data_IF_003212624032
#
_entry.id   IF_003212624032
#
_cell.length_a   1.000
_cell.length_b   1.000
_cell.length_c   1.000
_cell.angle_alpha   90.00
_cell.angle_beta   90.00
_cell.angle_gamma   90.00
#
_symmetry.space_group_name_H-M   'P 1'
#
loop_
_entity.id
_entity.type
_entity.pdbx_description
1 polymer ?
#
# COMPACT_ATOMS: atom_id res chain seq x y z
N UNK A 1 -25.77 -19.22 20.89
CA UNK A 1 -24.69 -18.66 20.44
C UNK A 1 -24.25 -17.53 21.22
N UNK A 2 -23.28 -17.37 22.02
CA UNK A 2 -22.65 -16.60 22.69
C UNK A 2 -22.04 -15.31 22.74
N UNK A 3 -23.00 -14.44 23.63
CA UNK A 3 -23.08 -12.41 23.10
C UNK A 3 -21.92 -12.16 23.83
N UNK A 4 -21.01 -11.47 23.38
CA UNK A 4 -19.88 -10.46 23.94
C UNK A 4 -20.46 -8.65 23.50
N UNK A 5 -20.46 -8.36 24.95
CA UNK A 5 -20.42 -7.04 25.01
C UNK A 5 -19.21 -6.16 25.18
N UNK A 6 -19.48 -4.95 24.49
CA UNK A 6 -18.68 -3.84 24.53
C UNK A 6 -18.89 -2.41 24.18
N UNK A 7 -18.59 -1.04 24.12
CA UNK A 7 -18.56 -0.05 24.09
C UNK A 7 -18.48 -0.23 22.33
N UNK A 8 -16.48 -0.37 22.36
CA UNK A 8 -16.47 -0.10 21.14
C UNK A 8 -16.14 -1.80 20.80
N UNK A 9 -16.50 -2.21 19.41
CA UNK A 9 -15.35 -3.26 18.76
C UNK A 9 -14.81 -2.81 17.87
N UNK A 10 -13.63 -3.21 17.68
CA UNK A 10 -12.48 -3.19 16.63
C UNK A 10 -12.20 -4.36 15.94
N UNK A 11 -11.97 -4.69 14.26
CA UNK A 11 -12.23 -5.85 13.82
C UNK A 11 -10.99 -5.53 13.18
N UNK A 12 -10.22 -6.45 12.71
CA UNK A 12 -8.59 -6.56 12.96
C UNK A 12 -7.66 -5.68 13.29
N UNK A 13 -6.23 -6.82 13.77
CA UNK A 13 -5.03 -6.06 14.59
C UNK A 13 -3.67 -5.90 14.21
N UNK A 14 -4.12 -4.85 13.19
CA UNK A 14 -3.18 -4.67 12.02
C UNK A 14 -2.69 -3.03 13.06
N UNK A 15 -1.75 -2.17 12.27
CA UNK A 15 -1.18 -1.10 12.86
C UNK A 15 -2.40 0.21 13.19
N UNK A 16 -3.73 0.17 12.40
CA UNK A 16 -4.90 0.81 12.11
C UNK A 16 -6.20 0.05 13.57
N UNK A 17 -5.80 -0.98 13.28
CA UNK A 17 -6.58 -1.79 14.47
C UNK A 17 -6.13 -1.38 16.31
N UNK A 18 -4.70 -1.76 16.19
CA UNK A 18 -4.34 -1.30 17.86
C UNK A 18 -4.30 -0.15 17.79
N UNK A 19 -4.09 0.75 16.82
CA UNK A 19 -4.36 2.48 16.92
C UNK A 19 -5.50 3.07 17.65
N UNK A 20 -6.50 2.18 17.11
CA UNK A 20 -8.16 2.63 17.07
C UNK A 20 -8.80 1.99 18.70
N UNK A 21 -8.40 0.86 18.80
CA UNK A 21 -8.48 0.38 19.99
C UNK A 21 -8.03 0.99 21.26
N UNK A 22 -6.50 1.50 21.36
CA UNK A 22 -5.56 2.16 22.09
C UNK A 22 -6.16 3.48 22.39
N UNK A 23 -6.81 4.01 21.18
CA UNK A 23 -7.28 5.28 21.21
C UNK A 23 -8.82 5.37 21.80
N UNK A 24 -9.66 4.66 21.59
CA UNK A 24 -11.01 4.84 22.31
C UNK A 24 -10.85 4.38 23.96
N UNK A 25 -9.84 2.84 24.07
CA UNK A 25 -9.65 2.87 25.47
C UNK A 25 -9.19 4.29 26.52
N UNK A 26 -8.04 4.36 25.56
CA UNK A 26 -7.60 6.00 26.33
C UNK A 26 -9.01 7.12 26.69
N UNK A 27 -9.68 6.87 25.99
CA UNK A 27 -11.17 7.76 25.78
C UNK A 27 -12.27 7.10 26.93
N UNK A 28 -11.83 5.89 27.56
CA UNK A 28 -12.36 5.26 28.34
C UNK A 28 -13.63 4.05 28.01
N UNK A 29 -13.75 4.32 26.95
CA UNK A 29 -14.78 3.33 26.00
C UNK A 29 -14.21 1.82 26.75
N UNK A 30 -15.29 0.79 27.12
CA UNK A 30 -14.90 -0.78 26.98
C UNK A 30 -14.86 -1.26 25.34
N UNK A 31 -13.22 -1.50 25.09
CA UNK A 31 -13.00 -1.71 23.74
C UNK A 31 -12.42 -3.16 23.99
N UNK A 32 -13.32 -4.12 22.49
CA UNK A 32 -12.91 -5.28 22.34
C UNK A 32 -12.51 -5.59 20.71
N UNK A 33 -10.99 -5.76 20.98
CA UNK A 33 -10.03 -5.41 19.18
C UNK A 33 -10.33 -7.48 19.21
N UNK A 34 -10.41 -7.68 18.22
CA UNK A 34 -10.87 -8.95 17.78
C UNK A 34 -10.12 -9.60 16.62
N UNK A 35 -9.21 -10.27 16.27
CA UNK A 35 -8.36 -10.57 14.93
C UNK A 35 -8.66 -12.20 14.45
N UNK A 36 -8.26 -12.57 12.77
CA UNK A 36 -8.86 -13.33 12.37
C UNK A 36 -7.87 -14.48 12.75
N UNK A 37 -6.06 -13.85 12.54
CA UNK A 37 -5.41 -14.81 12.42
C UNK A 37 -4.92 -14.62 14.29
N UNK A 38 -4.38 -16.46 14.03
CA UNK A 38 -4.16 -17.05 15.31
C UNK A 38 -2.60 -16.21 16.15
N UNK A 39 -1.75 -15.13 15.63
CA UNK A 39 -0.71 -14.50 16.27
C UNK A 39 -1.60 -13.67 16.91
N UNK A 40 -0.49 -13.46 17.89
CA UNK A 40 -0.34 -12.83 19.24
C UNK A 40 -0.33 -11.05 19.10
N UNK A 41 0.38 -10.93 17.66
CA UNK A 41 0.30 -9.39 17.19
C UNK A 41 -0.57 -9.38 15.79
N UNK A 42 -1.54 -10.63 15.65
CA UNK A 42 -2.08 -10.51 14.04
C UNK A 42 -1.03 -10.24 13.25
N UNK A 43 -1.70 -10.24 11.87
CA UNK A 43 -1.54 -10.72 10.82
C UNK A 43 -1.17 -9.60 9.79
N UNK A 44 -1.65 -8.25 10.12
CA UNK A 44 -1.32 -7.30 8.94
C UNK A 44 0.13 -7.06 8.09
N UNK A 45 -0.27 -5.54 7.51
CA UNK A 45 1.28 -5.21 6.17
C UNK A 45 2.48 -4.83 7.17
N UNK A 46 1.61 -4.34 8.21
CA UNK A 46 2.71 -3.97 9.17
C UNK A 46 4.00 -4.75 9.50
N UNK A 47 3.58 -6.04 9.66
CA UNK A 47 4.67 -6.71 9.69
C UNK A 47 5.99 -6.98 9.02
N UNK A 48 5.76 -6.70 7.71
CA UNK A 48 6.56 -6.77 6.38
C UNK A 48 6.52 -5.15 6.27
N UNK A 49 6.29 -4.10 6.52
CA UNK A 49 6.76 -2.68 6.54
C UNK A 49 8.02 -2.24 7.30
N UNK A 50 8.99 -1.85 6.19
CA UNK A 50 10.31 -0.95 6.65
C UNK A 50 10.23 -0.03 7.69
N UNK A 51 9.08 0.81 8.26
CA UNK A 51 8.68 1.39 9.44
C UNK A 51 9.32 2.94 8.68
N UNK A 52 8.59 3.14 7.54
CA UNK A 52 8.65 4.42 7.06
C UNK A 52 7.42 5.49 6.96
N UNK A 53 7.51 6.35 8.10
CA UNK A 53 5.96 6.77 8.33
C UNK A 53 6.40 8.19 7.48
N UNK A 54 5.63 8.26 6.16
CA UNK A 54 5.63 9.47 5.59
C UNK A 54 3.96 9.91 4.98
N UNK A 55 3.73 11.43 4.57
CA UNK A 55 2.79 12.20 4.56
C UNK A 55 2.95 12.72 3.21
N UNK A 56 2.40 11.95 2.05
CA UNK A 56 2.73 12.30 0.65
C UNK A 56 3.96 12.15 0.33
N UNK A 57 5.33 11.53 0.37
CA UNK A 57 6.31 11.81 0.41
C UNK A 57 7.29 12.90 0.98
N UNK A 58 6.40 13.61 1.77
CA UNK A 58 6.89 14.51 2.53
C UNK A 58 6.70 14.25 3.91
N UNK A 59 7.39 15.06 5.39
CA UNK A 59 7.56 14.57 6.97
C UNK A 59 5.90 14.96 7.20
N UNK A 60 5.67 13.70 8.39
CA UNK A 60 4.37 13.83 8.86
C UNK A 60 4.25 15.29 9.55
N UNK A 61 5.58 15.91 9.90
CA UNK A 61 5.79 17.10 10.65
C UNK A 61 5.27 18.72 9.45
N UNK A 62 5.46 18.17 8.41
CA UNK A 62 4.98 18.71 7.27
C UNK A 62 3.85 19.72 7.39
N UNK A 63 3.76 21.14 7.78
CA UNK A 63 2.59 22.22 7.31
C UNK A 63 1.46 21.42 7.08
N UNK A 64 0.31 21.35 8.10
CA UNK A 64 -0.63 20.53 7.37
C UNK A 64 -1.52 21.20 6.05
N UNK A 65 -1.53 21.89 5.66
CA UNK A 65 -1.94 22.98 4.08
C UNK A 65 -1.34 22.64 3.33
N UNK A 66 0.24 22.48 3.43
CA UNK A 66 1.03 21.86 2.27
C UNK A 66 0.58 20.53 1.99
N UNK A 67 0.09 19.57 2.90
CA UNK A 67 -0.22 17.91 2.92
C UNK A 67 -1.58 18.16 2.39
N UNK A 68 -2.10 18.77 2.85
CA UNK A 68 -3.99 18.82 1.82
C UNK A 68 -3.49 19.36 0.76
N UNK A 69 -3.03 20.48 -0.07
CA UNK A 69 -2.29 20.70 -1.08
C UNK A 69 -1.76 19.22 -2.09
N UNK A 70 -0.66 19.07 -1.28
CA UNK A 70 -0.22 17.86 -2.06
C UNK A 70 -1.19 17.04 -2.70
N UNK A 71 -2.33 16.48 -1.32
CA UNK A 71 -3.01 15.14 -1.48
C UNK A 71 -4.24 15.89 -2.86
N UNK A 72 -4.79 16.79 -2.30
CA UNK A 72 -5.75 16.99 -3.61
C UNK A 72 -5.25 17.43 -4.74
N UNK A 73 -4.10 17.23 -5.06
CA UNK A 73 -3.63 17.48 -6.35
C UNK A 73 -3.61 16.26 -7.37
N UNK A 74 -3.88 14.79 -6.91
CA UNK A 74 -3.90 13.80 -7.49
C UNK A 74 -5.54 13.64 -7.89
N UNK A 75 -6.26 14.83 -7.59
CA UNK A 75 -7.83 14.43 -7.90
C UNK A 75 -8.65 13.75 -7.41
N UNK A 76 -8.48 12.30 -6.43
CA UNK A 76 -9.53 11.57 -6.21
C UNK A 76 -10.10 11.51 -4.54
N UNK A 77 -9.40 12.58 -3.92
CA UNK A 77 -9.55 12.24 -2.37
C UNK A 77 -10.58 13.06 -2.20
N UNK A 78 -11.15 13.13 -1.08
CA UNK A 78 -12.10 13.56 -0.50
C UNK A 78 -12.17 14.96 0.26
N UNK A 79 -12.34 16.04 0.06
CA UNK A 79 -11.46 17.08 0.67
C UNK A 79 -11.63 17.41 2.72
N UNK A 80 -12.92 16.71 3.15
CA UNK A 80 -12.84 16.60 4.55
C UNK A 80 -12.31 15.71 5.43
N UNK A 81 -11.76 14.53 4.34
CA UNK A 81 -11.52 13.22 5.24
C UNK A 81 -9.53 13.59 4.94
N UNK A 82 -8.86 14.74 3.91
CA UNK A 82 -7.69 14.75 3.73
C UNK A 82 -7.31 15.95 4.72
N UNK A 83 -8.52 16.88 4.65
CA UNK A 83 -8.41 18.11 5.94
C UNK A 83 -8.13 17.29 6.95
N UNK A 84 -8.82 16.16 7.93
CA UNK A 84 -8.91 15.54 9.05
C UNK A 84 -7.51 15.13 9.06
N UNK A 85 -7.07 14.26 7.89
CA UNK A 85 -5.34 13.49 7.82
C UNK A 85 -4.58 14.51 8.01
N UNK A 86 -4.57 16.10 7.30
CA UNK A 86 -3.23 16.53 7.15
C UNK A 86 -2.80 16.90 9.01
N UNK A 87 -4.05 17.44 9.17
CA UNK A 87 -4.80 18.32 10.57
C UNK A 87 -3.40 17.16 11.66
N UNK A 88 -4.47 15.95 11.24
CA UNK A 88 -3.97 14.68 12.33
C UNK A 88 -2.09 14.36 12.04
N UNK A 89 -1.79 14.28 10.97
CA UNK A 89 0.03 13.69 10.89
C UNK A 89 0.64 14.27 12.24
N UNK A 90 0.94 15.28 12.65
CA UNK A 90 2.05 15.55 13.23
C UNK A 90 1.54 15.36 15.12
N UNK A 91 0.08 15.56 14.94
CA UNK A 91 0.16 14.82 16.57
C UNK A 91 0.07 13.29 16.95
N UNK A 92 -0.21 12.87 15.32
CA UNK A 92 -0.01 11.09 15.09
C UNK A 92 1.12 10.50 15.59
N UNK A 93 2.61 11.32 15.12
CA UNK A 93 3.56 10.97 15.46
C UNK A 93 3.66 11.55 17.02
N UNK A 94 3.54 12.18 17.86
CA UNK A 94 3.04 12.91 18.94
C UNK A 94 2.84 11.53 19.70
N UNK A 95 1.81 10.89 19.30
CA UNK A 95 0.81 9.93 20.23
C UNK A 95 1.70 8.47 19.83
N UNK A 96 1.82 8.30 19.07
CA UNK A 96 2.82 7.08 19.05
C UNK A 96 4.38 7.24 19.45
N UNK A 97 4.72 8.60 19.82
CA UNK A 97 5.85 8.52 21.07
C UNK A 97 5.42 8.40 22.70
N UNK A 98 4.26 8.85 22.96
CA UNK A 98 3.62 9.01 24.22
C UNK A 98 3.26 7.43 24.24
N UNK A 99 3.12 7.01 23.24
CA UNK A 99 2.33 5.11 23.08
C UNK A 99 3.58 4.54 23.66
N UNK A 100 4.79 4.85 23.47
CA UNK A 100 5.36 4.17 23.66
C UNK A 100 6.67 3.45 22.87
N UNK A 101 6.48 3.78 21.67
CA UNK A 101 6.72 3.48 20.14
C UNK A 101 7.76 4.33 19.59
N UNK A 102 8.64 3.53 19.57
CA UNK A 102 9.99 4.47 19.24
C UNK A 102 10.24 5.12 17.78
N UNK A 103 10.51 6.09 17.67
CA UNK A 103 10.47 6.68 16.49
C UNK A 103 12.32 7.60 16.15
N UNK A 104 12.35 7.59 14.89
CA UNK A 104 13.84 8.35 14.55
C UNK A 104 13.03 9.57 14.15
N UNK A 105 13.50 10.83 14.15
CA UNK A 105 13.01 12.37 13.37
C UNK A 105 14.52 12.48 12.62
N UNK A 106 15.15 12.29 12.17
CA UNK A 106 16.75 12.51 12.29
C UNK A 106 16.83 12.38 10.30
N UNK A 107 15.90 11.40 10.18
CA UNK A 107 16.42 11.61 8.69
C UNK A 107 14.95 12.43 7.71
N UNK A 108 16.21 13.06 6.94
CA UNK A 108 15.27 14.61 5.96
C UNK A 108 14.26 13.65 5.65
N UNK A 109 12.92 14.52 5.48
CA UNK A 109 11.64 14.48 5.14
C UNK A 109 11.34 13.33 5.70
N UNK A 110 11.48 12.84 6.70
CA UNK A 110 10.45 11.24 6.67
C UNK A 110 10.99 11.21 8.82
N UNK A 111 9.69 10.77 9.10
CA UNK A 111 9.87 9.78 10.33
C UNK A 111 10.21 8.87 10.06
N UNK A 112 10.79 7.55 11.27
CA UNK A 112 10.88 6.61 11.04
C UNK A 112 10.68 5.30 12.21
N UNK A 113 9.95 4.58 12.59
CA UNK A 113 10.11 3.43 13.42
C UNK A 113 11.63 3.29 13.92
N UNK A 114 12.09 3.00 14.91
CA UNK A 114 13.32 2.74 15.75
C UNK A 114 13.73 1.48 14.74
N UNK A 115 14.85 2.04 14.03
CA UNK A 115 15.66 1.02 13.04
C UNK A 115 16.75 0.46 13.84
N UNK A 116 16.76 0.24 15.49
CA UNK A 116 18.07 -0.66 15.91
C UNK A 116 17.07 -1.67 16.28
N UNK A 117 18.36 -3.24 16.30
CA UNK A 117 17.98 -4.33 16.15
C UNK A 117 18.22 -5.13 14.93
N UNK A 118 18.21 -6.18 14.47
CA UNK A 118 18.64 -7.03 13.70
C UNK A 118 17.55 -6.91 12.42
N UNK A 119 18.58 -7.08 11.46
CA UNK A 119 17.70 -7.05 9.70
C UNK A 119 17.71 -8.43 9.28
N UNK A 120 17.44 -9.14 9.75
CA UNK A 120 17.14 -10.78 8.43
C UNK A 120 16.75 -9.89 7.11
N UNK A 121 17.71 -10.21 6.34
CA UNK A 121 17.52 -10.09 4.82
C UNK A 121 17.28 -11.52 4.11
N UNK A 122 16.94 -12.84 4.96
CA UNK A 122 16.82 -13.78 5.01
C UNK A 122 15.22 -14.01 4.08
N UNK A 123 15.19 -14.84 2.85
CA UNK A 123 14.96 -14.70 1.45
C UNK A 123 13.60 -13.87 1.15
N UNK A 124 12.87 -13.59 2.61
CA UNK A 124 12.14 -12.93 2.63
C UNK A 124 12.24 -11.90 3.71
N UNK A 125 12.45 -10.55 3.60
CA UNK A 125 12.73 -9.62 4.15
C UNK A 125 11.74 -9.46 5.33
N UNK A 126 12.33 -9.62 6.59
CA UNK A 126 12.17 -9.49 7.83
C UNK A 126 12.30 -8.47 8.78
N UNK A 127 12.38 -7.45 8.95
CA UNK A 127 12.11 -6.40 9.79
C UNK A 127 11.12 -6.58 11.14
N UNK A 128 11.65 -6.57 12.47
CA UNK A 128 11.02 -6.66 13.50
C UNK A 128 10.15 -5.07 14.00
N UNK A 129 10.44 -4.29 12.95
CA UNK A 129 9.93 -2.73 13.13
C UNK A 129 8.48 -2.86 13.92
N UNK A 130 8.08 -3.66 12.54
CA UNK A 130 6.49 -3.16 13.04
C UNK A 130 5.95 -4.25 14.11
N UNK A 131 6.63 -5.20 14.19
CA UNK A 131 6.32 -6.22 15.40
C UNK A 131 6.40 -5.42 17.14
N UNK A 132 7.51 -4.63 16.78
CA UNK A 132 7.59 -4.11 18.60
C UNK A 132 6.67 -2.69 18.33
N UNK A 133 6.52 -2.30 17.34
CA UNK A 133 5.69 -1.16 17.44
C UNK A 133 4.46 -1.87 17.64
N UNK A 134 3.98 -2.95 17.39
CA UNK A 134 2.48 -3.36 17.35
C UNK A 134 2.54 -4.21 19.20
N UNK A 135 3.48 -4.33 19.42
CA UNK A 135 3.79 -4.94 21.16
C UNK A 135 3.73 -3.77 22.09
N UNK A 136 3.84 -2.42 21.97
CA UNK A 136 4.31 -1.82 22.26
C UNK A 136 2.53 -0.52 22.21
N UNK A 137 2.05 -1.54 21.43
CA UNK A 137 0.38 -0.47 21.09
C UNK A 137 -0.75 -1.53 21.73
N UNK A 138 -0.23 -2.89 21.44
CA UNK A 138 -0.78 -3.94 22.03
C UNK A 138 -0.84 -3.86 24.27
N UNK A 139 0.54 -3.61 24.19
CA UNK A 139 0.89 -3.47 25.82
C UNK A 139 0.14 -2.27 26.36
N UNK A 140 -0.39 -0.96 25.97
CA UNK A 140 -0.43 0.36 25.96
C UNK A 140 -2.38 -0.11 26.18
N UNK A 141 -2.52 -0.81 24.92
CA UNK A 141 -4.17 -0.86 25.04
C UNK A 141 -4.51 -2.22 25.98
N UNK A 142 -4.06 -3.16 26.45
CA UNK A 142 -4.24 -3.50 27.59
C UNK A 142 -3.71 -3.22 28.71
N UNK A 143 -3.15 -2.13 29.17
CA UNK A 143 -3.24 -1.30 30.14
C UNK A 143 -4.27 -0.48 30.56
N UNK A 144 -4.79 -0.21 29.57
CA UNK A 144 -6.15 0.65 29.56
C UNK A 144 -7.80 0.12 30.04
N UNK A 145 -7.18 -1.50 30.48
CA UNK A 145 -8.17 -2.65 30.39
C UNK A 145 -9.13 -2.94 29.15
N UNK A 146 -8.34 -2.61 27.73
CA UNK A 146 -8.64 -3.40 26.50
C UNK A 146 -8.76 -4.53 26.45
N UNK A 147 -9.62 -5.29 26.04
CA UNK A 147 -9.63 -6.91 25.38
C UNK A 147 -9.33 -7.37 24.46
N UNK A 148 -8.23 -8.02 23.84
CA UNK A 148 -7.97 -8.73 22.50
C UNK A 148 -7.87 -10.23 22.39
N UNK A 149 -8.67 -10.37 21.26
CA UNK A 149 -8.60 -11.69 21.09
C UNK A 149 -8.50 -12.05 19.67
N UNK A 150 -8.11 -13.30 19.26
CA UNK A 150 -7.39 -13.74 17.80
C UNK A 150 -8.63 -15.34 17.74
N UNK A 151 -7.64 -15.30 16.30
CA UNK A 151 -8.57 -16.76 15.90
C UNK A 151 -10.31 -16.24 15.65
N UNK A 152 -10.68 -15.08 15.46
CA UNK A 152 -11.71 -14.74 15.49
C UNK A 152 -12.19 -14.06 13.86
N UNK A 153 -12.96 -14.22 12.97
CA UNK A 153 -13.05 -14.12 11.71
C UNK A 153 -14.64 -13.20 11.96
N UNK A 154 -14.69 -11.90 11.41
CA UNK A 154 -15.95 -11.44 11.08
C UNK A 154 -16.71 -11.71 10.22
N UNK A 155 -17.82 -11.72 10.42
CA UNK A 155 -18.66 -12.36 8.74
C UNK A 155 -19.82 -11.62 8.74
N UNK A 156 -20.38 -10.89 9.23
CA UNK A 156 -21.51 -10.09 9.33
C UNK A 156 -22.01 -8.75 10.22
N UNK A 157 -22.26 -7.77 9.69
CA UNK A 157 -22.60 -6.40 10.50
C UNK A 157 -24.12 -6.61 11.25
N UNK A 158 -24.34 -6.01 12.68
CA UNK A 158 -26.01 -6.53 13.11
C UNK A 158 -25.87 -5.09 12.75
N UNK A 159 -27.28 -4.66 12.36
CA UNK A 159 -28.00 -3.86 11.95
C UNK A 159 -29.61 -3.42 12.74
N UNK A 160 -29.38 -2.97 13.59
CA UNK A 160 -30.38 -2.67 14.42
C UNK A 160 -31.05 -0.83 14.53
N UNK A 161 -32.24 -0.67 13.93
CA UNK A 161 -33.24 0.44 13.99
C UNK A 161 -32.02 1.45 12.61
N UNK A 162 -31.56 1.01 11.63
CA UNK A 162 -30.82 2.01 10.76
C UNK A 162 -29.05 2.10 11.53
N UNK A 163 -28.75 1.20 12.72
CA UNK A 163 -27.92 1.79 12.90
C UNK A 163 -26.98 0.21 13.57
N UNK A 164 -25.44 0.08 12.77
CA UNK A 164 -24.57 -0.98 13.28
C UNK A 164 -24.40 -1.11 14.23
N UNK A 165 -25.18 -2.26 15.27
CA UNK A 165 -24.84 -2.73 16.62
C UNK A 165 -24.26 -3.72 16.81
N UNK A 166 -23.03 -4.44 16.23
CA UNK A 166 -22.23 -4.99 16.12
C UNK A 166 -21.88 -5.74 15.17
N UNK A 167 -22.02 -7.11 15.52
CA UNK A 167 -21.29 -7.74 14.55
C UNK A 167 -21.21 -9.80 14.94
N UNK A 168 -21.58 -10.63 14.06
CA UNK A 168 -21.57 -11.99 14.22
C UNK A 168 -20.04 -12.03 13.51
N UNK A 169 -19.52 -12.86 14.13
CA UNK A 169 -18.14 -13.62 13.89
C UNK A 169 -17.82 -14.93 14.16
N UNK A 170 -16.85 -15.87 13.66
CA UNK A 170 -16.85 -16.91 14.05
C UNK A 170 -15.79 -17.34 14.72
N UNK A 171 -15.06 -18.65 15.70
CA UNK A 171 -14.39 -19.27 15.81
C UNK A 171 -14.61 -20.38 16.21
N UNK A 172 -13.49 -21.09 15.43
CA UNK A 172 -13.49 -22.47 15.55
C UNK A 172 -14.98 -23.18 14.81
N UNK A 173 -15.60 -22.26 13.65
CA UNK A 173 -16.81 -22.58 13.27
C UNK A 173 -17.80 -22.44 14.42
N UNK A 174 -17.63 -22.00 15.01
CA UNK A 174 -18.68 -21.46 16.16
C UNK A 174 -19.27 -20.30 15.96
N UNK A 175 -20.32 -19.80 15.88
CA UNK A 175 -20.45 -18.09 15.59
C UNK A 175 -20.89 -17.49 17.21
N UNK A 176 -20.16 -16.42 17.07
CA UNK A 176 -20.30 -15.50 18.36
C UNK A 176 -20.58 -14.06 18.06
N UNK A 177 -21.57 -13.74 18.99
CA UNK A 177 -22.29 -12.59 18.75
C UNK A 177 -21.76 -11.16 18.98
N UNK A 178 -21.13 -10.17 18.64
CA UNK A 178 -20.58 -9.35 19.64
C UNK A 178 -21.63 -7.89 19.17
N UNK A 179 -21.94 -7.64 20.18
CA UNK A 179 -23.00 -6.13 20.47
C UNK A 179 -21.84 -4.59 20.72
N UNK A 180 -21.66 -4.08 20.29
CA UNK A 180 -20.83 -2.40 20.43
C UNK A 180 -21.80 -1.71 20.00
N UNK A 181 -21.86 -0.27 20.66
CA UNK A 181 -22.46 1.10 20.29
C UNK A 181 -21.74 1.97 19.13
N UNK A 182 -20.30 1.24 18.83
CA UNK A 182 -19.99 1.37 17.63
C UNK A 182 -18.50 0.33 16.92
N UNK A 183 -18.60 -0.12 15.96
CA UNK A 183 -17.46 -0.49 15.27
C UNK A 183 -16.51 -0.14 14.08
N UNK A 184 -15.56 -0.48 14.57
CA UNK A 184 -14.49 -0.16 13.72
C UNK A 184 -14.05 -1.09 12.62
N UNK A 185 -13.74 -1.15 11.80
CA UNK A 185 -13.74 -1.92 10.30
C UNK A 185 -12.00 -1.53 9.99
N UNK A 186 -10.95 -2.14 10.45
CA UNK A 186 -9.46 -2.36 10.34
C UNK A 186 -8.86 -3.28 9.89
N UNK A 187 -9.47 -4.14 9.18
CA UNK A 187 -9.40 -5.21 8.49
C UNK A 187 -7.91 -5.48 7.07
N UNK A 188 -8.10 -4.22 6.87
CA UNK A 188 -6.76 -3.73 5.62
C UNK A 188 -7.66 -3.90 4.33
N UNK A 189 -6.83 -4.30 3.51
CA UNK A 189 -7.70 -4.02 1.92
C UNK A 189 -7.91 -5.40 1.04
N UNK A 190 -7.86 -5.68 -0.28
CA UNK A 190 -8.33 -7.26 -0.37
C UNK A 190 -7.05 -7.41 -1.37
N UNK A 191 -5.76 -6.75 -1.54
CA UNK A 191 -4.53 -7.44 -2.36
C UNK A 191 -4.41 -9.19 -2.57
N UNK A 192 -5.19 -9.98 -1.44
CA UNK A 192 -4.52 -11.42 -1.33
C UNK A 192 -5.68 -11.63 -1.88
N UNK A 193 -7.04 -11.31 -1.99
CA UNK A 193 -7.98 -11.97 -2.54
C UNK A 193 -7.90 -11.52 -4.45
N UNK A 194 -7.81 -12.42 -5.30
CA UNK A 194 -7.35 -12.82 -6.81
C UNK A 194 -9.01 -12.37 -7.24
N UNK A 195 -10.19 -12.65 -6.66
CA UNK A 195 -11.16 -12.58 -7.44
C UNK A 195 -11.12 -10.99 -7.46
N UNK A 196 -10.95 -10.70 -6.20
CA UNK A 196 -11.73 -8.81 -5.74
C UNK A 196 -10.51 -8.02 -6.82
N UNK A 197 -9.09 -8.43 -6.68
CA UNK A 197 -8.12 -8.00 -7.88
C UNK A 197 -8.13 -8.22 -9.29
N UNK A 198 -8.87 -9.22 -9.77
CA UNK A 198 -9.58 -9.36 -10.91
C UNK A 198 -10.59 -8.42 -11.23
N UNK A 199 -11.35 -8.03 -10.48
CA UNK A 199 -12.39 -7.56 -10.58
C UNK A 199 -12.33 -5.89 -10.19
N UNK A 200 -11.59 -5.46 -9.48
CA UNK A 200 -11.56 -4.05 -9.26
C UNK A 200 -10.29 -3.26 -9.71
N UNK A 201 -9.30 -4.16 -10.16
CA UNK A 201 -7.96 -3.79 -10.55
C UNK A 201 -7.45 -3.63 -11.96
N UNK A 202 -7.91 -5.07 -12.42
CA UNK A 202 -7.43 -5.48 -13.77
C UNK A 202 -8.04 -7.21 -14.28
N UNK A 203 -8.14 -7.22 -15.70
CA UNK A 203 -8.95 -8.58 -15.96
C UNK A 203 -7.87 -9.24 -16.09
N UNK A 204 -6.52 -8.97 -15.57
CA UNK A 204 -5.31 -10.42 -15.34
C UNK A 204 -4.70 -9.63 -14.20
N UNK A 205 -5.01 -9.14 -13.33
CA UNK A 205 -4.26 -8.49 -11.74
C UNK A 205 -3.96 -9.34 -11.61
N UNK A 206 -4.90 -10.48 -11.16
CA UNK A 206 -4.67 -11.86 -9.96
C UNK A 206 -3.18 -12.28 -10.47
N UNK A 207 -2.46 -12.17 -11.80
CA UNK A 207 -1.45 -12.75 -12.32
C UNK A 207 0.04 -11.67 -11.61
N UNK A 208 -0.55 -10.51 -10.66
CA UNK A 208 0.21 -9.61 -10.21
C UNK A 208 1.10 -10.26 -8.94
N UNK A 209 2.10 -10.22 -8.65
CA UNK A 209 2.75 -10.58 -8.00
C UNK A 209 2.09 -10.11 -5.76
N UNK A 210 2.02 -11.02 -5.18
CA UNK A 210 1.51 -10.08 -3.53
C UNK A 210 2.91 -9.88 -3.06
N UNK A 211 2.76 -8.54 -3.05
CA UNK A 211 4.18 -7.73 -1.96
C UNK A 211 3.38 -7.59 -0.44
N UNK A 212 2.21 -8.14 -0.14
CA UNK A 212 1.61 -7.61 0.92
C UNK A 212 1.81 -8.82 1.96
N UNK A 213 0.45 -8.70 2.75
CA UNK A 213 -0.42 -9.94 3.85
C UNK A 213 -1.21 -10.35 3.09
N UNK A 214 -0.98 -12.14 3.59
CA UNK A 214 -1.92 -13.13 2.69
C UNK A 214 -3.55 -12.74 3.17
N UNK A 215 -3.37 -12.18 5.12
CA UNK A 215 -4.03 -11.48 5.64
C UNK A 215 -5.20 -10.69 4.80
N UNK A 216 -4.62 -10.08 3.65
CA UNK A 216 -6.20 -8.73 3.53
C UNK A 216 -6.89 -9.48 2.27
N UNK A 217 -7.72 -10.01 2.65
CA UNK A 217 -8.85 -11.15 1.77
C UNK A 217 -10.46 -10.06 1.56
N UNK A 218 -10.30 -8.65 1.83
CA UNK A 218 -11.53 -7.55 1.81
C UNK A 218 -12.61 -8.13 2.34
N UNK A 219 -12.37 -8.80 3.78
CA UNK A 219 -13.20 -9.08 4.78
C UNK A 219 -14.09 -7.90 5.30
N UNK A 220 -13.48 -6.74 5.74
CA UNK A 220 -13.83 -5.09 5.43
C UNK A 220 -14.23 -4.60 4.57
N UNK A 221 -14.32 -5.16 3.31
CA UNK A 221 -14.86 -4.56 2.52
C UNK A 221 -16.60 -4.78 1.85
N UNK A 222 -16.25 -6.47 2.00
CA UNK A 222 -17.24 -7.06 1.88
C UNK A 222 -18.23 -6.99 2.86
N UNK A 223 -18.28 -6.60 4.45
CA UNK A 223 -19.21 -6.66 4.78
C UNK A 223 -19.95 -5.40 5.55
N UNK A 224 -18.81 -4.47 4.79
CA UNK A 224 -19.93 -2.89 4.89
C UNK A 224 -20.27 -2.50 3.41
N UNK A 225 -20.00 -3.73 2.49
CA UNK A 225 -20.73 -3.80 1.35
C UNK A 225 -21.80 -3.65 1.55
N UNK A 226 -22.36 -4.77 2.85
CA UNK A 226 -23.71 -5.70 2.26
C UNK A 226 -24.67 -5.00 3.69
N UNK A 227 -23.89 -3.63 4.85
CA UNK A 227 -24.98 -2.78 5.14
C UNK A 227 -25.05 -1.47 4.25
N UNK A 228 -24.84 -1.50 2.64
CA UNK A 228 -25.09 -0.22 1.78
C UNK A 228 -23.62 0.87 2.16
N UNK A 229 -22.34 0.13 2.60
CA UNK A 229 -21.94 1.32 2.66
C UNK A 229 -20.73 1.74 1.08
N UNK A 230 -20.72 2.79 0.95
CA UNK A 230 -19.82 2.85 -0.27
C UNK A 230 -18.50 3.02 -0.33
N UNK A 231 -18.07 2.45 -1.49
CA UNK A 231 -16.40 1.78 -1.66
C UNK A 231 -16.28 3.10 -2.45
N UNK A 232 -14.85 3.39 -2.58
CA UNK A 232 -14.34 4.41 -3.56
C UNK A 232 -12.70 3.89 -3.90
N UNK A 233 -12.22 4.15 -5.06
CA UNK A 233 -10.82 3.94 -5.52
C UNK A 233 -10.52 2.91 -5.97
N UNK A 234 -11.46 1.75 -5.70
CA UNK A 234 -11.26 0.09 -5.75
C UNK A 234 -9.81 -0.16 -7.02
N UNK A 235 -9.78 0.38 -7.83
CA UNK A 235 -8.85 0.28 -9.08
C UNK A 235 -7.08 0.96 -8.48
N UNK A 236 -7.06 1.12 -7.63
CA UNK A 236 -5.81 1.73 -7.52
C UNK A 236 -4.98 1.14 -5.82
N UNK A 237 -3.75 0.77 -6.46
CA UNK A 237 -3.01 -0.29 -5.17
C UNK A 237 -1.69 0.53 -5.18
N UNK A 238 -0.96 0.14 -3.64
CA UNK A 238 0.35 0.94 -3.49
C UNK A 238 1.02 -0.60 -3.95
N UNK A 239 2.23 -0.22 -4.60
CA UNK A 239 2.83 -1.26 -5.47
C UNK A 239 4.18 -0.52 -6.48
N UNK A 240 4.63 -1.91 -6.63
CA UNK A 240 6.26 -1.59 -7.36
C UNK A 240 5.80 -2.25 -8.71
N UNK A 241 7.06 -1.64 -9.71
CA UNK A 241 7.38 -3.32 -10.84
C UNK A 241 8.48 -4.02 -9.88
N UNK A 242 8.26 -5.26 -10.29
CA UNK A 242 9.73 -6.07 -9.56
C UNK A 242 10.06 -7.00 -11.02
N UNK A 243 11.44 -7.91 -10.62
CA UNK A 243 11.76 -8.64 -11.48
C UNK A 243 10.54 -9.37 -11.61
N UNK A 244 10.00 -10.10 -13.19
CA UNK A 244 9.34 -11.09 -13.16
C UNK A 244 9.78 -12.19 -12.81
N UNK A 245 10.62 -12.86 -12.31
CA UNK A 245 11.07 -14.10 -11.55
C UNK A 245 10.91 -14.24 -10.02
N UNK A 246 10.17 -12.80 -9.53
CA UNK A 246 9.19 -12.84 -7.98
C UNK A 246 8.24 -13.40 -8.29
N UNK A 247 7.45 -13.94 -9.25
CA UNK A 247 6.53 -14.84 -9.15
C UNK A 247 7.01 -16.40 -9.19
N UNK A 248 8.21 -16.96 -8.83
CA UNK A 248 8.73 -18.31 -8.82
C UNK A 248 9.88 -18.34 -7.95
N UNK A 249 10.40 -16.98 -7.40
CA UNK A 249 11.97 -17.11 -6.07
C UNK A 249 11.15 -15.26 -5.47
N UNK A 250 11.22 -15.99 -4.62
CA UNK A 250 10.77 -14.99 -3.16
C UNK A 250 12.08 -13.87 -2.95
N UNK A 251 13.21 -14.26 -3.70
CA UNK A 251 14.76 -13.90 -3.37
C UNK A 251 14.97 -12.22 -4.17
N UNK A 252 13.64 -12.35 -5.12
CA UNK A 252 13.07 -10.93 -5.83
C UNK A 252 12.04 -10.29 -5.32
N UNK A 253 11.73 -10.33 -4.49
CA UNK A 253 10.63 -10.22 -3.25
C UNK A 253 10.99 -9.69 -2.16
N UNK A 254 10.44 -8.17 -1.63
CA UNK A 254 10.01 -7.06 -1.69
C UNK A 254 11.09 -6.60 -2.90
N UNK A 255 12.50 -7.02 -2.61
CA UNK A 255 13.46 -5.85 -2.74
C UNK A 255 14.14 -7.24 -4.34
N UNK A 256 15.12 -6.81 -4.86
CA UNK A 256 15.47 -4.92 -5.29
C UNK A 256 13.97 -4.36 -6.17
N UNK A 257 14.22 -2.81 -5.91
CA UNK A 257 13.17 -2.17 -6.27
C UNK A 257 13.75 -1.88 -7.54
N UNK A 258 12.78 -1.30 -8.53
CA UNK A 258 13.12 -1.21 -9.52
C UNK A 258 12.73 0.09 -10.13
N UNK A 259 12.52 1.27 -8.96
CA UNK A 259 11.64 2.12 -9.36
C UNK A 259 13.24 3.56 -10.08
N UNK A 260 14.10 3.84 -9.70
CA UNK A 260 15.10 4.20 -10.56
C UNK A 260 15.20 3.88 -12.22
N UNK A 261 15.19 2.50 -12.64
CA UNK A 261 14.97 2.07 -13.82
C UNK A 261 13.77 2.34 -14.49
N UNK A 262 11.98 2.84 -13.87
CA UNK A 262 11.33 2.79 -14.49
C UNK A 262 11.50 4.83 -14.34
N UNK A 263 12.31 5.73 -13.56
CA UNK A 263 12.03 7.28 -13.75
C UNK A 263 13.11 7.43 -15.12
N UNK A 264 14.50 6.38 -15.56
CA UNK A 264 15.14 6.30 -16.27
C UNK A 264 14.62 5.90 -17.49
N UNK A 265 13.89 5.05 -17.84
CA UNK A 265 13.98 3.68 -19.32
C UNK A 265 12.35 4.24 -19.65
N UNK A 266 12.37 2.93 -20.73
CA UNK A 266 11.01 3.10 -20.90
C UNK A 266 10.41 1.54 -20.68
N UNK A 267 8.78 1.42 -20.41
CA UNK A 267 8.58 0.44 -20.01
C UNK A 267 7.83 -0.19 -21.79
N UNK A 268 7.87 -1.51 -22.20
CA UNK A 268 7.23 -1.93 -23.46
C UNK A 268 6.88 -3.63 -23.81
N UNK A 269 5.59 -3.26 -24.12
CA UNK A 269 4.88 -4.81 -24.07
C UNK A 269 5.54 -5.71 -25.09
N UNK A 270 5.12 -6.79 -25.09
CA UNK A 270 5.39 -7.95 -25.56
C UNK A 270 6.02 -7.67 -27.71
N UNK A 271 5.10 -6.82 -27.80
CA UNK A 271 5.32 -6.54 -29.05
C UNK A 271 6.91 -5.28 -29.56
N UNK A 272 7.32 -5.00 -28.29
CA UNK A 272 8.10 -3.71 -28.00
C UNK A 272 7.75 -2.39 -28.36
N UNK A 273 6.43 -2.35 -27.95
CA UNK A 273 5.19 -0.80 -28.09
C UNK A 273 5.32 -0.50 -26.75
N UNK A 274 5.82 1.27 -26.51
CA UNK A 274 5.40 2.14 -25.71
C UNK A 274 3.84 2.04 -25.62
N UNK A 275 3.29 1.74 -23.84
CA UNK A 275 1.99 1.87 -23.69
C UNK A 275 1.93 2.35 -22.54
N UNK A 276 2.19 3.28 -21.78
CA UNK A 276 2.43 4.01 -20.44
C UNK A 276 3.58 4.93 -20.44
N UNK A 277 3.24 6.58 -19.67
CA UNK A 277 3.92 7.79 -19.23
C UNK A 277 4.74 7.23 -17.98
N UNK A 278 5.68 6.88 -17.63
CA UNK A 278 6.78 6.49 -16.62
C UNK A 278 7.16 7.91 -15.90
N UNK A 279 6.73 8.85 -16.36
CA UNK A 279 7.11 9.78 -15.66
C UNK A 279 5.79 10.16 -14.44
N UNK A 280 4.82 9.86 -14.22
CA UNK A 280 4.27 9.76 -13.71
C UNK A 280 4.55 8.86 -12.16
N UNK A 281 5.60 8.49 -12.30
CA UNK A 281 6.10 7.28 -11.32
C UNK A 281 6.28 5.97 -11.00
N UNK A 282 6.70 5.13 -10.21
CA UNK A 282 6.31 3.50 -10.23
C UNK A 282 5.27 3.02 -10.34
N UNK A 283 4.47 3.59 -8.72
CA UNK A 283 2.89 3.32 -8.52
C UNK A 283 2.36 3.36 -9.49
N UNK A 284 2.07 4.25 -10.81
CA UNK A 284 1.47 4.81 -11.26
C UNK A 284 1.92 3.72 -12.42
N UNK A 285 3.11 3.20 -12.60
CA UNK A 285 3.26 2.24 -13.73
C UNK A 285 2.55 0.80 -13.31
N UNK A 286 3.13 0.78 -12.34
CA UNK A 286 2.67 -0.05 -11.74
C UNK A 286 1.19 -0.91 -12.26
N UNK A 287 0.45 0.15 -11.59
CA UNK A 287 -1.19 0.29 -12.00
C UNK A 287 -1.19 0.43 -13.44
N UNK A 288 -0.77 0.65 -13.82
CA UNK A 288 -1.32 0.58 -15.72
C UNK A 288 -0.74 -0.18 -15.90
N UNK A 289 0.41 -1.13 -15.99
CA UNK A 289 0.81 -2.38 -16.22
C UNK A 289 -0.15 -3.45 -15.52
N UNK A 290 -0.54 -3.48 -14.41
CA UNK A 290 -1.82 -4.24 -14.08
C UNK A 290 -3.43 -4.20 -14.57
N UNK A 291 -3.27 -3.33 -15.29
CA UNK A 291 -4.99 -3.02 -16.18
C UNK A 291 -4.95 -3.32 -17.35
N UNK A 292 -3.50 -3.90 -18.17
CA UNK A 292 -3.27 -4.66 -19.31
C UNK A 292 -3.95 -5.92 -19.43
N UNK A 293 -4.20 -6.44 -20.62
CA UNK A 293 -4.56 -7.77 -21.27
C UNK A 293 -3.00 -8.72 -20.86
N UNK A 294 -1.85 -7.83 -20.60
CA UNK A 294 -0.75 -8.84 -20.40
C UNK A 294 0.21 -8.57 -19.48
N UNK A 295 -0.06 -8.59 -17.97
CA UNK A 295 0.58 -8.01 -17.00
C UNK A 295 1.91 -8.61 -16.97
N UNK A 296 2.54 -10.30 -17.28
CA UNK A 296 3.52 -10.50 -17.26
C UNK A 296 4.43 -10.79 -18.43
N UNK A 297 3.86 -9.85 -19.73
CA UNK A 297 4.94 -9.75 -20.74
C UNK A 297 5.48 -8.39 -21.56
N UNK A 298 5.42 -7.60 -19.79
CA UNK A 298 6.19 -6.13 -20.03
C UNK A 298 7.70 -6.55 -19.99
N UNK A 299 8.34 -5.13 -20.73
CA UNK A 299 10.35 -5.45 -20.25
C UNK A 299 10.72 -3.70 -20.20
N UNK A 300 10.76 -3.57 -19.30
CA UNK A 300 11.63 -2.09 -19.00
C UNK A 300 13.22 -2.27 -19.38
N UNK A 301 12.97 -1.66 -20.43
CA UNK A 301 14.34 -1.06 -21.62
C UNK A 301 14.92 -0.01 -20.58
N UNK A 302 16.25 -0.07 -20.64
CA UNK A 302 17.36 1.18 -20.32
C UNK A 302 18.45 1.26 -20.58
N UNK A 303 19.74 2.33 -20.39
CA UNK A 303 20.92 2.38 -20.77
C UNK A 303 21.92 1.92 -19.45
N UNK A 304 23.47 2.19 -19.92
CA UNK A 304 24.01 1.92 -19.03
C UNK A 304 24.02 2.69 -17.64
N UNK A 305 23.88 3.75 -18.34
CA UNK A 305 24.10 4.81 -17.48
C UNK A 305 23.27 4.27 -16.08
N UNK A 306 21.76 3.91 -16.45
CA UNK A 306 20.83 3.48 -15.08
C UNK A 306 21.17 2.50 -14.57
N UNK A 307 22.07 1.53 -15.64
CA UNK A 307 22.73 0.18 -14.52
C UNK A 307 23.82 0.56 -14.02
N UNK A 308 24.63 1.28 -14.49
CA UNK A 308 25.73 1.60 -13.53
C UNK A 308 25.38 2.43 -12.13
N UNK A 309 24.26 3.49 -11.92
CA UNK A 309 23.73 4.17 -10.86
C UNK A 309 23.38 3.19 -9.54
N UNK A 310 22.54 1.86 -10.83
CA UNK A 310 21.96 1.02 -9.70
C UNK A 310 22.60 0.37 -8.39
N UNK A 311 23.98 0.56 -9.01
CA UNK A 311 25.24 0.09 -8.17
C UNK A 311 24.61 0.39 -6.54
N UNK A 312 24.16 1.34 -5.86
CA UNK A 312 24.74 2.05 -5.06
C UNK A 312 23.01 2.79 -4.35
N UNK A 313 21.65 2.02 -5.30
CA UNK A 313 20.54 1.78 -5.45
C UNK A 313 19.63 1.31 -4.11
N UNK A 314 19.87 1.95 -2.99
CA UNK A 314 19.35 1.56 -1.57
C UNK A 314 18.15 1.83 -0.95
N UNK A 315 17.42 1.12 -0.27
CA UNK A 315 16.28 1.99 -0.23
C UNK A 315 16.46 3.61 0.79
N UNK A 316 17.01 2.97 1.98
CA UNK A 316 18.09 4.09 2.78
C UNK A 316 18.93 3.76 3.54
N UNK A 317 19.94 4.83 3.95
CA UNK A 317 20.96 4.90 4.32
C UNK A 317 20.73 3.92 5.70
N UNK A 318 19.35 3.98 6.25
CA UNK A 318 18.92 2.85 7.85
C UNK A 318 18.55 1.28 6.93
N UNK A 319 17.81 1.38 5.98
CA UNK A 319 17.83 0.13 5.26
C UNK A 319 18.39 -0.51 4.49
N UNK A 320 19.11 -1.66 4.82
CA UNK A 320 20.42 -2.30 3.79
C UNK A 320 19.63 -3.17 2.76
N UNK A 321 19.37 -2.99 1.86
CA UNK A 321 18.92 -3.72 0.54
C UNK A 321 19.57 -4.29 -0.70
N UNK A 322 19.34 -5.01 -0.93
CA UNK A 322 20.15 -5.52 -2.14
C UNK A 322 19.88 -4.45 -3.45
N UNK A 323 20.84 -3.61 -3.93
CA UNK A 323 20.54 -3.23 -4.84
C UNK A 323 20.69 -3.78 -6.27
N UNK A 324 19.99 -2.93 -7.54
CA UNK A 324 19.69 -4.02 -8.23
C UNK A 324 20.65 -4.38 -9.13
N UNK A 325 21.70 -3.69 -8.93
CA UNK A 325 23.27 -4.06 -9.71
C UNK A 325 24.20 -4.15 -8.87
N UNK A 326 24.79 -5.30 -8.41
CA UNK A 326 24.31 -6.73 -9.68
C UNK A 326 23.43 -7.96 -9.26
N UNK A 327 22.73 -7.59 -8.08
CA UNK A 327 21.59 -8.87 -7.63
C UNK A 327 21.42 -9.35 -8.71
N UNK A 328 20.47 -8.36 -9.75
CA UNK A 328 19.81 -9.07 -10.83
C UNK A 328 20.03 -10.41 -11.95
N UNK A 329 21.25 -9.97 -12.20
CA UNK A 329 22.43 -10.18 -12.97
C UNK A 329 22.83 -12.28 -11.76
N UNK A 330 23.39 -11.31 -11.25
CA UNK A 330 24.56 -12.88 -10.40
C UNK A 330 22.89 -13.74 -9.67
N UNK A 331 22.01 -13.36 -9.98
CA UNK A 331 20.45 -14.46 -9.23
C UNK A 331 19.77 -14.74 -10.71
N UNK A 332 19.84 -14.41 -11.77
CA UNK A 332 19.09 -14.55 -13.15
C UNK A 332 17.75 -13.96 -12.52
N UNK A 333 17.78 -12.87 -12.67
CA UNK A 333 16.60 -11.61 -12.48
C UNK A 333 15.78 -11.15 -13.18
N UNK A 334 16.15 -12.50 -14.89
CA UNK A 334 15.28 -12.18 -16.36
C UNK A 334 15.59 -11.10 -16.41
N UNK A 335 17.00 -10.02 -16.48
CA UNK A 335 17.89 -9.35 -17.09
C UNK A 335 18.78 -9.37 -18.12
N UNK A 336 18.30 -9.25 -19.14
CA UNK A 336 19.66 -9.22 -20.64
C UNK A 336 20.45 -8.08 -20.61
N UNK A 337 21.38 -8.04 -21.54
CA UNK A 337 22.06 -7.09 -21.87
C UNK A 337 22.70 -7.37 -23.49
N UNK A 338 22.55 -6.13 -24.40
CA UNK A 338 23.14 -6.17 -25.85
C UNK A 338 23.73 -4.58 -25.81
N UNK A 339 25.01 -5.21 -26.99
CA UNK A 339 25.60 -3.73 -27.07
C UNK A 339 24.48 -2.69 -28.49
N UNK A 340 23.59 -3.49 -28.83
CA UNK A 340 22.46 -2.87 -29.83
C UNK A 340 21.25 -2.89 -29.17
N UNK A 341 20.49 -2.51 -29.82
CA UNK A 341 18.61 -2.46 -29.62
C UNK A 341 18.22 -4.09 -30.28
N UNK A 342 19.02 -4.33 -31.84
CA UNK A 342 18.79 -5.14 -32.59
C UNK A 342 19.12 -6.80 -31.73
N UNK A 343 19.86 -6.77 -31.33
CA UNK A 343 20.64 -7.75 -30.08
C UNK A 343 19.77 -7.87 -28.54
N UNK A 344 19.35 -7.08 -28.34
CA UNK A 344 18.43 -7.17 -27.18
C UNK A 344 17.26 -7.46 -27.73
N UNK A 345 16.48 -7.28 -28.98
CA UNK A 345 15.36 -8.09 -28.90
C UNK A 345 15.20 -8.98 -29.92
N UNK A 346 16.27 -9.64 -29.82
CA UNK A 346 16.68 -10.93 -30.46
C UNK A 346 16.38 -11.86 -28.92
N UNK A 347 17.59 -11.67 -28.11
CA UNK A 347 17.54 -11.94 -26.82
C UNK A 347 16.21 -12.20 -25.65
N UNK A 348 15.19 -11.01 -26.28
CA UNK A 348 14.00 -11.10 -25.29
C UNK A 348 13.11 -11.74 -26.31
N UNK A 349 13.18 -12.16 -27.48
CA UNK A 349 12.20 -12.91 -28.45
C UNK A 349 11.18 -11.84 -28.76
N UNK A 350 11.54 -10.36 -29.35
CA UNK A 350 10.31 -9.49 -29.35
C UNK A 350 10.92 -9.22 -31.00
N UNK A 351 9.73 -8.39 -32.02
CA UNK A 351 10.30 -8.21 -33.37
C UNK A 351 10.92 -7.13 -32.85
N UNK A 352 12.33 -7.01 -33.97
CA UNK A 352 13.53 -6.40 -33.79
C UNK A 352 13.04 -4.66 -34.86
N UNK A 353 12.42 -5.07 -35.67
CA UNK A 353 12.16 -3.44 -35.89
C UNK A 353 11.25 -2.65 -35.28
N UNK A 354 10.30 -3.23 -34.90
CA UNK A 354 9.23 -2.66 -33.49
C UNK A 354 10.10 -1.85 -32.50
N UNK A 355 10.99 -2.60 -32.09
CA UNK A 355 11.61 -2.54 -30.52
C UNK A 355 12.71 -1.29 -31.21
N UNK A 356 13.26 -1.36 -32.20
CA UNK A 356 14.27 -0.48 -32.61
C UNK A 356 13.61 0.88 -32.79
N UNK A 357 12.65 0.60 -34.03
CA UNK A 357 11.92 2.00 -34.31
C UNK A 357 10.99 3.11 -32.61
N UNK A 358 10.67 1.97 -31.57
CA UNK A 358 10.55 2.40 -30.52
C UNK A 358 11.57 3.37 -29.46
N UNK A 359 12.97 2.46 -29.48
CA UNK A 359 13.74 3.13 -29.18
C UNK A 359 14.66 4.48 -29.63
N UNK A 360 14.97 4.47 -30.94
CA UNK A 360 14.67 5.53 -31.92
C UNK A 360 14.17 6.89 -31.59
N UNK A 361 12.49 6.51 -31.88
CA UNK A 361 11.78 7.52 -31.77
C UNK A 361 11.29 7.93 -30.29
N UNK A 362 11.35 7.59 -29.44
CA UNK A 362 11.68 8.03 -27.91
C UNK A 362 12.85 9.16 -27.76
N UNK A 363 14.60 8.54 -28.13
CA UNK A 363 15.28 8.77 -27.90
C UNK A 363 15.51 10.22 -28.91
N UNK A 364 14.98 10.53 -30.01
CA UNK A 364 14.56 11.49 -31.25
C UNK A 364 13.91 12.45 -30.29
N UNK A 365 12.75 12.02 -29.48
CA UNK A 365 12.19 12.85 -29.04
C UNK A 365 12.57 13.55 -27.34
N UNK A 366 13.14 13.02 -26.83
CA UNK A 366 14.31 13.64 -25.79
C UNK A 366 15.36 14.40 -26.18
N UNK A 367 15.74 13.93 -27.43
CA UNK A 367 17.10 14.88 -28.10
C UNK A 367 16.58 16.50 -28.26
N UNK A 368 14.85 15.74 -28.67
CA UNK A 368 14.52 17.08 -28.85
C UNK A 368 13.53 18.23 -28.18
N UNK A 369 13.56 17.47 -27.11
CA UNK A 369 12.53 18.14 -26.15
C UNK A 369 11.09 17.99 -26.16
N UNK A 370 10.74 16.89 -26.93
CA UNK A 370 9.09 16.48 -27.41
C UNK A 370 8.21 15.67 -27.19
N UNK A 371 8.84 14.99 -26.28
CA UNK A 371 8.28 13.61 -25.33
C UNK A 371 7.02 13.28 -25.35
N UNK A 372 5.99 15.30 -25.16
CA UNK A 372 4.90 15.04 -25.29
C UNK A 372 3.95 14.39 -26.62
N UNK A 373 4.54 15.05 -27.67
CA UNK A 373 4.30 14.35 -28.77
C UNK A 373 4.49 13.21 -29.16
N UNK A 374 5.29 11.81 -28.60
CA UNK A 374 5.13 10.40 -28.68
C UNK A 374 3.53 9.84 -28.41
N UNK A 375 3.55 8.86 -29.28
CA UNK A 375 1.91 8.46 -29.12
C UNK A 375 1.67 7.74 -27.75
N UNK A 376 2.42 7.64 -26.87
CA UNK A 376 2.35 7.71 -25.60
C UNK A 376 3.24 8.71 -25.23
N UNK A 377 2.71 10.01 -24.04
CA UNK A 377 3.63 10.90 -24.05
C UNK A 377 4.44 10.64 -22.43
N UNK A 378 5.47 11.03 -22.62
CA UNK A 378 6.27 10.81 -20.89
C UNK A 378 7.08 12.47 -20.66
N UNK A 379 6.58 12.32 -19.80
CA UNK A 379 6.63 13.07 -18.84
C UNK A 379 7.43 12.86 -17.64
N UNK A 380 7.77 14.36 -16.33
CA UNK A 380 9.48 14.06 -16.13
C UNK A 380 10.28 14.62 -17.04
N UNK A 381 11.87 14.28 -16.43
CA UNK A 381 12.60 14.36 -16.57
C UNK A 381 13.46 13.18 -17.39
N UNK A 382 12.64 12.41 -18.79
CA UNK A 382 13.66 11.48 -19.22
C UNK A 382 15.09 11.41 -19.41
N UNK A 383 15.78 10.74 -19.91
CA UNK A 383 16.92 10.32 -20.33
C UNK A 383 17.00 9.30 -21.79
N UNK A 384 17.96 9.95 -22.11
CA UNK A 384 18.21 9.24 -23.42
C UNK A 384 18.97 7.60 -23.52
N UNK A 385 18.52 7.08 -23.67
CA UNK A 385 18.90 5.65 -23.42
C UNK A 385 19.62 5.27 -24.86
N UNK A 386 21.26 4.96 -24.08
CA UNK A 386 22.70 4.73 -24.87
C UNK A 386 23.10 3.26 -24.11
N UNK A 387 23.88 2.65 -25.39
CA UNK A 387 24.37 1.37 -25.14
C UNK A 387 25.75 1.24 -24.26
N UNK A 388 25.82 -0.29 -23.53
CA UNK A 388 24.78 -1.33 -23.72
C UNK A 388 23.25 -0.97 -22.87
N UNK A 389 22.62 -1.75 -23.93
CA UNK A 389 21.25 -1.24 -23.47
C UNK A 389 20.73 -2.58 -23.21
N UNK A 390 19.98 -2.54 -21.90
CA UNK A 390 19.09 -3.71 -20.66
C UNK A 390 17.75 -3.76 -20.68
N UNK A 391 17.55 -4.68 -20.85
CA UNK A 391 15.94 -5.18 -20.28
C UNK A 391 15.72 -6.17 -19.90
N UNK A 392 14.86 -5.70 -18.47
CA UNK A 392 14.23 -6.59 -17.58
C UNK A 392 12.73 -6.84 -17.94
N UNK A 393 12.39 -8.14 -17.56
CA UNK A 393 11.07 -8.59 -17.54
C UNK A 393 10.75 -8.36 -16.24
N UNK A 394 9.15 -7.83 -16.49
CA UNK A 394 8.85 -6.92 -14.75
C UNK A 394 7.57 -7.75 -15.06
N UNK A 395 6.65 -7.39 -13.26
CA UNK A 395 5.42 -7.75 -12.98
C UNK A 395 4.90 -6.75 -12.06
N UNK A 396 3.75 -6.22 -12.02
CA UNK A 396 3.54 -5.47 -10.70
C UNK A 396 3.41 -6.42 -9.37
N UNK A 397 3.64 -5.78 -8.79
CA UNK A 397 3.67 -6.04 -7.46
C UNK A 397 2.79 -5.40 -6.35
N UNK A 398 1.73 -5.84 -6.13
CA UNK A 398 0.67 -5.45 -4.98
C UNK A 398 1.06 -5.54 -3.79
N UNK A 399 1.25 -4.07 -2.97
CA UNK A 399 1.51 -4.02 -1.71
C UNK A 399 0.40 -4.22 -0.60
N UNK A 400 -0.51 -3.32 -1.24
CA UNK A 400 -2.19 -3.47 -0.58
C UNK A 400 -2.65 -2.23 -1.39
N UNK A 401 -4.27 -2.51 -1.21
CA UNK A 401 -5.03 -1.68 -1.99
C UNK A 401 -5.32 -0.50 -1.61
N UNK A 402 -5.25 0.85 -2.04
CA UNK A 402 -5.24 2.29 -1.66
C UNK A 402 -6.90 2.82 -1.35
N UNK A 403 -8.04 1.76 -2.40
CA UNK A 403 -9.29 1.87 -2.33
C UNK A 403 -9.94 1.26 -1.20
N UNK A 404 -11.38 1.60 -0.92
CA UNK A 404 -12.27 0.48 0.45
C UNK A 404 -13.38 1.51 0.57
N UNK A 405 -14.03 1.62 1.92
CA UNK A 405 -14.59 1.56 2.48
C UNK A 405 -15.21 3.58 2.62
N UNK A 406 -15.67 4.37 1.95
CA UNK A 406 -15.32 5.97 2.01
C UNK A 406 -16.15 6.05 3.43
N UNK A 407 -15.12 6.84 4.16
CA UNK A 407 -15.30 7.57 5.29
C UNK A 407 -14.90 9.30 4.61
N UNK A 408 -15.74 9.72 6.05
CA UNK A 408 -15.42 11.38 6.37
C UNK A 408 -14.36 11.46 7.12
N UNK A 409 -14.13 12.64 7.48
CA UNK A 409 -13.00 13.61 8.44
C UNK A 409 -13.11 12.74 9.67
N UNK A 410 -13.99 12.24 10.24
CA UNK A 410 -14.27 11.43 11.39
C UNK A 410 -13.89 9.99 11.27
N UNK A 411 -13.38 9.42 10.22
CA UNK A 411 -13.57 8.23 10.16
C UNK A 411 -15.28 7.06 10.40
N UNK A 412 -15.81 8.14 9.91
CA UNK A 412 -18.06 7.19 10.24
C UNK A 412 -17.65 6.92 8.54
N UNK A 413 -18.01 5.31 8.20
CA UNK A 413 -18.54 4.92 6.58
C UNK A 413 -19.64 5.72 6.52
N UNK A 414 -19.42 6.34 5.06
CA UNK A 414 -20.71 6.42 4.43
C UNK A 414 -21.46 6.01 3.45
N UNK A 415 -22.64 5.95 3.74
CA UNK A 415 -23.04 4.97 2.21
C UNK A 415 -23.17 5.87 0.86
N UNK A 416 -24.20 5.14 -0.36
CA UNK A 416 -24.20 5.51 -1.30
C UNK A 416 -24.27 7.38 -1.35
N UNK A 417 -25.62 8.10 -0.58
CA UNK A 417 -25.45 9.40 -0.81
C UNK A 417 -24.72 10.11 0.48
N UNK A 418 -23.50 9.09 0.58
CA UNK A 418 -21.98 9.89 1.23
C UNK A 418 -22.85 10.23 2.83
N UNK A 419 -24.48 9.89 3.42
CA UNK A 419 -24.31 10.04 4.61
C UNK A 419 -23.38 9.08 5.44
N UNK A 420 -23.69 9.36 7.02
CA UNK A 420 -23.15 8.20 8.13
C UNK A 420 -23.89 7.18 8.07
N UNK A 421 -23.10 5.72 8.15
CA UNK A 421 -24.12 5.05 8.52
C UNK A 421 -23.84 4.41 10.15
N UNK A 422 -24.71 5.28 10.84
CA UNK A 422 -24.65 5.43 12.41
C UNK A 422 -23.70 4.14 12.71
N UNK A 423 -22.69 3.75 13.52
CA UNK A 423 -22.36 3.12 14.37
C UNK A 423 -21.46 1.82 13.67
N UNK A 424 -21.02 2.84 12.41
CA UNK A 424 -20.08 2.58 11.61
C UNK A 424 -18.37 2.70 11.45
N UNK A 425 -17.70 2.64 11.54
CA UNK A 425 -16.60 3.57 11.35
C UNK A 425 -15.27 2.55 10.35
N UNK A 426 -14.42 2.87 9.83
CA UNK A 426 -13.57 2.21 8.78
C UNK A 426 -12.06 2.88 9.29
N UNK A 427 -10.76 2.38 9.17
CA UNK A 427 -9.30 2.86 9.28
C UNK A 427 -8.41 2.28 8.36
N UNK A 428 -7.16 2.58 8.29
CA UNK A 428 -5.92 2.02 7.65
C UNK A 428 -6.59 1.67 6.32
N UNK A 429 -6.34 0.37 5.42
CA UNK A 429 -6.45 0.25 3.90
C UNK A 429 -7.88 -0.47 3.71
N UNK A 430 -8.41 -0.70 4.79
CA UNK A 430 -9.79 -1.19 4.91
C UNK A 430 -11.12 0.00 4.64
N UNK A 431 -10.08 1.54 4.85
CA UNK A 431 -11.03 2.51 4.18
C UNK A 431 -10.45 3.24 2.52
N UNK A 432 -11.33 3.68 2.19
CA UNK A 432 -10.74 4.70 0.70
C UNK A 432 -10.89 6.06 0.52
N UNK A 433 -10.83 6.66 -0.25
CA UNK A 433 -10.85 8.08 -0.17
C UNK A 433 -9.53 9.35 0.06
N UNK A 434 -8.88 8.43 0.48
CA UNK A 434 -7.59 9.61 0.97
C UNK A 434 -6.40 9.26 -0.53
N UNK A 435 -6.07 7.74 -0.38
CA UNK A 435 -5.03 7.56 -1.69
C UNK A 435 -5.37 7.18 -3.26
N UNK A 436 -4.74 6.86 -4.16
CA UNK A 436 -4.66 6.96 -5.48
C UNK A 436 -4.65 8.38 -6.24
N UNK A 437 -4.86 8.41 -7.42
CA UNK A 437 -5.05 8.88 -8.80
C UNK A 437 -4.08 8.91 -9.86
N UNK A 438 -3.52 9.78 -10.56
CA UNK A 438 -2.95 9.90 -11.99
C UNK A 438 -1.54 9.52 -11.63
N UNK A 439 -1.05 10.06 -10.81
CA UNK A 439 0.33 9.59 -10.18
C UNK A 439 0.71 8.87 -9.15
N UNK A 440 -0.26 7.87 -9.24
CA UNK A 440 -0.25 6.74 -8.35
C UNK A 440 -0.87 7.24 -6.23
N UNK A 441 -0.70 8.80 -6.37
CA UNK A 441 -1.49 9.14 -4.94
C UNK A 441 -1.11 8.23 -4.16
N UNK A 442 0.14 8.22 -3.49
CA UNK A 442 0.69 7.28 -2.47
C UNK A 442 1.04 7.91 -1.64
N UNK A 443 -0.17 8.48 -0.27
CA UNK A 443 -0.11 8.96 0.88
C UNK A 443 1.09 8.44 1.88
N UNK A 444 1.36 7.58 2.17
CA UNK A 444 2.11 6.59 2.85
C UNK A 444 1.11 6.19 4.18
N UNK A 445 0.85 4.65 3.78
CA UNK A 445 0.02 3.50 4.36
C UNK A 445 -0.13 3.48 6.07
N UNK A 446 1.69 3.79 6.15
CA UNK A 446 1.96 3.65 8.44
C UNK A 446 0.93 4.54 8.60
N UNK A 447 1.54 5.86 7.90
CA UNK A 447 0.46 7.32 8.38
C UNK A 447 -0.82 7.29 8.54
N UNK A 448 -1.22 6.51 6.83
CA UNK A 448 -2.97 6.56 7.30
C UNK A 448 -3.30 5.56 7.97
N UNK A 449 -2.52 4.15 8.82
CA UNK A 449 -3.28 3.49 9.48
C UNK A 449 -3.38 4.16 10.86
N UNK A 450 -2.13 4.83 11.25
CA UNK A 450 -2.14 5.31 12.81
C UNK A 450 -3.07 6.89 12.49
N UNK A 451 -3.19 7.96 11.68
CA UNK A 451 -3.90 8.55 11.70
C UNK A 451 -5.21 8.59 11.75
N UNK A 452 -5.92 7.51 11.01
CA UNK A 452 -7.39 7.47 10.65
C UNK A 452 -7.92 6.40 11.78
N UNK A 453 -6.67 5.60 12.08
CA UNK A 453 -7.02 4.99 13.63
C UNK A 453 -7.02 5.73 14.81
N UNK A 454 -6.33 6.83 14.92
CA UNK A 454 -7.07 7.80 16.11
C UNK A 454 -7.87 8.39 15.75
N UNK A 455 -8.45 9.02 14.65
CA UNK A 455 -9.67 9.72 13.95
C UNK A 455 -11.12 8.28 14.45
N UNK A 456 -10.58 7.37 14.19
CA UNK A 456 -11.97 6.28 14.43
C UNK A 456 -11.71 6.20 15.99
N UNK A 457 -11.03 5.57 16.69
CA UNK A 457 -11.07 5.86 18.14
C UNK A 457 -11.54 6.91 18.72
N UNK A 458 -11.15 8.10 18.68
CA UNK A 458 -11.51 9.26 19.38
C UNK A 458 -13.25 9.39 19.03
N UNK A 459 -13.49 9.17 17.60
CA UNK A 459 -15.44 9.32 17.65
C UNK A 459 -16.01 8.40 17.35
N UNK A 460 -15.52 6.75 17.58
CA UNK A 460 -16.27 5.93 18.11
C UNK A 460 -16.50 5.98 19.74
N UNK A 461 -15.52 6.19 20.46
CA UNK A 461 -15.52 6.45 21.57
C UNK A 461 -16.37 7.28 22.47
N UNK A 462 -16.89 8.48 21.80
CA UNK A 462 -18.12 9.14 21.99
C UNK A 462 -19.33 8.61 21.80
N UNK A 463 -19.74 8.35 23.28
CA UNK A 463 -21.16 7.45 23.55
C UNK A 463 -22.13 8.48 24.03
#
# INVERSE_FOLDING_TARGET
>A
METIISDVLVVGAGLAGFTAATRAAERGAKVLLIEKSAGELGGGNILMASGSLRAGGKSPRTDPRELYDFVMSEGVAYPDLVRAWSETCGRAVDWLISSGVKVDENAPGRVWFDQSGEVSLAPVYKKDVGTRALAKLKERFLGFAGRYENSIQGKTLILENDRVAGMVGTRAGSEIEFRAHATIVATGGFSANKELVKKYIGPHADECKLRGSKQDTGDGLRIALAVGAKAVNLKYFYGHLISRKALVDDRFWPYPRLDSFVDDGILVNREGIRFVDEGRGDVAVANELARTEDVTGAVLIFGDESWQAAKDDNFSNLVKTPAPNPWLMDHDGEIFRSETVEGLAQVLGMDTMRLRATVRDYNRAVDASVTQSLGVSRTGKPKVLRAPYYGLRVVPGITFTMGGILVNGRAEALNENEQPILGLYAAGDAMGGLMGGYRGGYTGGLMQAVVTGILAGENASVL
#
